data_IF_827074360798
#
_entry.id   IF_827074360798
#
_cell.length_a   1.000
_cell.length_b   1.000
_cell.length_c   1.000
_cell.angle_alpha   90.00
_cell.angle_beta   90.00
_cell.angle_gamma   90.00
#
_symmetry.space_group_name_H-M   'P 1'
#
loop_
_entity.id
_entity.type
_entity.pdbx_description
1 polymer ?
#
# COMPACT_ATOMS: atom_id res chain seq x y z
N UNK A 1 22.09 -22.03 -26.67
CA UNK A 1 22.92 -20.91 -27.16
C UNK A 1 22.71 -20.41 -28.68
N UNK A 2 21.40 -19.83 -28.61
CA UNK A 2 21.18 -18.78 -30.11
C UNK A 2 22.08 -17.82 -30.37
N UNK A 3 22.76 -18.06 -31.48
CA UNK A 3 23.87 -17.44 -31.99
C UNK A 3 22.82 -15.77 -32.20
N UNK A 4 23.67 -14.70 -31.81
CA UNK A 4 23.70 -13.09 -32.11
C UNK A 4 23.22 -13.12 -33.58
N UNK A 5 23.04 -13.62 -34.49
CA UNK A 5 23.01 -13.46 -35.91
C UNK A 5 21.43 -13.58 -36.08
N UNK A 6 21.06 -13.75 -35.55
CA UNK A 6 19.26 -14.02 -35.67
C UNK A 6 18.25 -12.17 -35.36
N UNK A 7 19.42 -11.34 -34.68
CA UNK A 7 18.65 -10.49 -34.46
C UNK A 7 19.01 -8.96 -35.91
N UNK A 8 18.98 -9.54 -37.54
CA UNK A 8 19.45 -9.08 -38.27
C UNK A 8 18.11 -9.94 -39.25
N UNK A 9 17.08 -9.20 -39.57
CA UNK A 9 16.51 -8.78 -41.00
C UNK A 9 14.77 -8.19 -40.57
N UNK A 10 15.07 -6.84 -40.21
CA UNK A 10 13.60 -6.15 -40.25
C UNK A 10 13.81 -5.07 -41.42
N UNK A 11 13.30 -5.23 -42.54
CA UNK A 11 13.43 -3.94 -43.74
C UNK A 11 12.92 -2.72 -42.97
N UNK A 12 13.93 -1.68 -42.31
CA UNK A 12 13.25 -0.13 -43.02
C UNK A 12 14.53 0.42 -42.27
N UNK A 13 15.53 0.81 -42.51
CA UNK A 13 16.41 1.31 -42.62
C UNK A 13 17.31 1.80 -41.22
N UNK A 14 16.57 1.36 -39.91
CA UNK A 14 16.41 1.64 -38.55
C UNK A 14 17.47 0.42 -37.81
N UNK A 15 18.88 1.17 -37.56
CA UNK A 15 19.86 -0.09 -36.84
C UNK A 15 19.93 -0.62 -35.62
N UNK A 16 19.13 0.14 -34.94
CA UNK A 16 18.83 -0.44 -33.47
C UNK A 16 18.24 -1.71 -33.58
N UNK A 17 19.17 -2.41 -32.88
CA UNK A 17 18.46 -3.69 -32.49
C UNK A 17 17.36 -3.87 -31.88
N UNK A 18 16.38 -4.80 -32.46
CA UNK A 18 15.04 -4.78 -31.94
C UNK A 18 14.63 -6.15 -31.75
N UNK A 19 14.00 -6.08 -30.21
CA UNK A 19 13.39 -7.69 -29.88
C UNK A 19 11.89 -7.92 -30.38
N UNK A 20 11.61 -8.49 -31.10
CA UNK A 20 10.00 -9.36 -31.78
C UNK A 20 9.55 -9.18 -31.15
N UNK A 21 8.22 -8.11 -30.81
CA UNK A 21 7.32 -8.18 -29.61
C UNK A 21 5.89 -7.04 -30.01
N UNK A 22 5.04 -6.73 -29.17
CA UNK A 22 3.78 -6.10 -29.28
C UNK A 22 3.99 -4.55 -29.21
N UNK A 23 5.63 -4.47 -28.47
CA UNK A 23 5.89 -2.69 -28.25
C UNK A 23 6.81 -2.80 -28.87
N UNK A 24 7.66 -3.12 -29.78
CA UNK A 24 8.44 -2.91 -30.85
C UNK A 24 8.21 -1.80 -31.19
N UNK A 25 9.44 -0.74 -31.33
CA UNK A 25 9.74 0.27 -31.88
C UNK A 25 8.74 1.45 -31.43
N UNK A 26 7.66 1.36 -31.00
CA UNK A 26 6.64 2.37 -30.02
C UNK A 26 7.16 2.81 -29.12
N UNK A 27 6.57 3.90 -28.36
CA UNK A 27 6.43 4.82 -26.96
C UNK A 27 5.82 4.20 -26.36
N UNK A 28 6.59 3.99 -25.22
CA UNK A 28 5.28 3.54 -24.13
C UNK A 28 4.12 4.91 -23.70
N UNK A 29 4.51 5.97 -23.56
CA UNK A 29 3.67 7.19 -23.61
C UNK A 29 2.57 7.01 -24.98
N UNK A 30 2.85 6.53 -26.17
CA UNK A 30 1.35 6.58 -26.90
C UNK A 30 0.49 5.97 -26.56
N UNK A 31 -1.05 6.56 -26.43
CA UNK A 31 -1.95 6.30 -26.06
C UNK A 31 -2.89 5.39 -26.66
N UNK A 32 -2.65 5.11 -28.09
CA UNK A 32 -3.10 3.87 -28.53
C UNK A 32 -1.88 2.21 -28.51
N UNK A 33 -0.88 2.34 -28.16
CA UNK A 33 -0.07 1.70 -27.57
C UNK A 33 -0.29 0.91 -26.60
N UNK A 34 -0.94 2.08 -25.45
CA UNK A 34 -1.20 1.62 -24.15
C UNK A 34 -2.62 0.77 -24.42
N UNK A 35 -3.63 1.84 -25.14
CA UNK A 35 -5.04 0.93 -25.43
C UNK A 35 -4.71 -0.33 -25.62
N UNK A 36 -3.68 -0.99 -26.90
CA UNK A 36 -3.41 -1.87 -27.18
C UNK A 36 -2.89 -3.26 -25.68
N UNK A 37 -2.63 -2.45 -25.52
CA UNK A 37 -2.67 -3.54 -23.65
C UNK A 37 -3.32 -3.41 -23.77
N UNK A 38 -4.37 -3.01 -23.46
CA UNK A 38 -5.96 -3.70 -22.93
C UNK A 38 -6.68 -4.76 -23.17
N UNK A 39 -5.55 -6.36 -23.18
CA UNK A 39 -6.18 -7.38 -23.94
C UNK A 39 -7.12 -7.93 -22.47
N UNK A 40 -7.88 -8.93 -23.67
CA UNK A 40 -9.45 -9.82 -23.12
C UNK A 40 -8.56 -10.51 -21.69
N UNK A 41 -7.43 -10.58 -21.33
CA UNK A 41 -6.28 -11.77 -20.37
C UNK A 41 -6.49 -10.60 -19.10
N UNK A 42 -6.97 -11.08 -18.28
CA UNK A 42 -7.19 -10.53 -16.69
C UNK A 42 -6.20 -10.67 -15.81
N UNK A 43 -5.66 -8.97 -15.49
CA UNK A 43 -4.18 -9.02 -14.63
C UNK A 43 -4.50 -10.36 -13.32
N UNK A 44 -3.41 -10.87 -13.66
CA UNK A 44 -3.37 -12.21 -12.71
C UNK A 44 -3.64 -11.70 -10.72
N UNK A 45 -4.68 -12.13 -9.92
CA UNK A 45 -4.35 -12.30 -8.39
C UNK A 45 -3.66 -13.26 -7.86
N UNK A 46 -2.34 -12.24 -7.25
CA UNK A 46 -1.46 -13.39 -6.84
C UNK A 46 -1.90 -13.68 -5.03
N UNK A 47 -2.46 -12.94 -4.47
CA UNK A 47 -3.14 -13.18 -2.93
C UNK A 47 -4.68 -13.22 -3.14
N UNK A 48 -5.74 -14.35 -3.65
CA UNK A 48 -7.27 -13.93 -3.96
C UNK A 48 -7.76 -14.23 -2.15
N UNK A 49 -7.40 -14.89 -1.48
CA UNK A 49 -7.68 -15.26 -0.34
C UNK A 49 -7.13 -14.25 1.08
N UNK A 50 -6.51 -13.28 0.29
CA UNK A 50 -5.85 -12.49 1.85
C UNK A 50 -7.14 -11.25 2.00
N UNK A 51 -6.94 -10.70 3.10
CA UNK A 51 -7.58 -9.14 3.50
C UNK A 51 -6.46 -8.44 3.64
N UNK A 52 -6.61 -7.48 2.99
CA UNK A 52 -5.36 -6.76 3.75
C UNK A 52 -6.09 -5.31 4.53
N UNK A 53 -5.50 -5.21 5.57
CA UNK A 53 -5.68 -4.34 6.67
C UNK A 53 -5.19 -3.12 7.06
N UNK A 54 -5.56 -2.10 7.03
CA UNK A 54 -4.51 -1.02 7.49
C UNK A 54 -5.01 -0.14 9.28
N UNK A 55 -3.97 -0.23 10.25
CA UNK A 55 -4.45 0.00 11.38
C UNK A 55 -3.47 1.17 11.33
N UNK A 56 -4.40 2.60 11.97
CA UNK A 56 -4.18 3.52 11.64
C UNK A 56 -3.35 4.46 13.30
N UNK A 57 -1.70 4.49 12.66
CA UNK A 57 -1.05 5.42 13.84
C UNK A 57 -2.01 5.91 14.87
N UNK A 58 -2.43 7.23 14.58
CA UNK A 58 -2.88 8.10 15.25
C UNK A 58 -3.95 8.08 15.53
N UNK A 59 -5.24 6.94 15.19
CA UNK A 59 -6.46 6.77 15.77
C UNK A 59 -6.79 5.88 16.21
N UNK A 60 -5.57 4.78 16.23
CA UNK A 60 -5.27 3.66 17.34
C UNK A 60 -4.30 3.44 17.92
N UNK A 61 -3.18 3.09 17.18
CA UNK A 61 -1.93 3.32 18.02
C UNK A 61 -1.69 3.90 19.37
N UNK A 62 -1.63 5.36 18.54
CA UNK A 62 -1.44 6.24 19.46
C UNK A 62 -1.85 6.60 20.88
N UNK A 63 -3.32 5.99 20.60
CA UNK A 63 -4.15 6.35 21.96
C UNK A 63 -4.00 4.76 22.87
N UNK A 64 -2.65 3.77 22.75
CA UNK A 64 -2.03 3.07 23.72
C UNK A 64 -3.45 2.23 23.91
N UNK A 65 -3.14 1.57 25.03
CA UNK A 65 -3.25 0.03 25.04
C UNK A 65 -5.05 0.03 24.65
N UNK A 66 -5.79 1.22 25.67
CA UNK A 66 -7.33 1.34 25.42
C UNK A 66 -8.11 0.91 24.55
N UNK A 67 -7.07 1.61 23.15
CA UNK A 67 -7.98 1.71 21.67
C UNK A 67 -7.19 0.03 21.13
N UNK A 68 -6.01 -0.06 21.08
CA UNK A 68 -5.09 -0.83 20.30
C UNK A 68 -5.45 -2.39 20.84
N UNK A 69 -5.61 -2.78 22.04
CA UNK A 69 -5.81 -4.17 22.82
C UNK A 69 -6.94 -4.69 21.92
N UNK A 70 -8.50 -3.93 22.14
CA UNK A 70 -9.28 -4.66 21.54
C UNK A 70 -9.17 -4.75 20.13
N UNK A 71 -8.41 -4.18 19.09
CA UNK A 71 -7.81 -3.73 18.07
C UNK A 71 -6.77 -5.27 17.67
N UNK A 72 -6.34 -5.74 18.90
CA UNK A 72 -5.81 -7.04 18.74
C UNK A 72 -6.47 -7.98 19.33
N UNK A 73 -7.73 -7.61 19.92
CA UNK A 73 -8.79 -9.07 19.97
C UNK A 73 -9.00 -9.42 18.81
N UNK A 74 -9.40 -8.52 18.78
CA UNK A 74 -10.47 -8.13 17.21
C UNK A 74 -9.64 -8.99 16.08
N UNK A 75 -8.66 -8.71 15.68
CA UNK A 75 -7.66 -8.76 14.99
C UNK A 75 -7.30 -10.65 14.91
N UNK A 76 -7.20 -11.19 16.08
CA UNK A 76 -7.04 -12.38 16.80
C UNK A 76 -8.22 -13.56 16.51
N UNK A 77 -8.99 -12.96 16.61
CA UNK A 77 -10.74 -13.66 16.13
C UNK A 77 -10.67 -13.54 14.72
N UNK A 78 -10.31 -12.71 14.25
CA UNK A 78 -10.30 -12.58 12.58
C UNK A 78 -9.03 -13.61 11.97
N UNK A 79 -8.00 -13.82 12.38
CA UNK A 79 -7.09 -14.76 12.29
C UNK A 79 -6.79 -15.91 12.19
N UNK A 80 -8.23 -16.70 12.37
CA UNK A 80 -8.97 -18.10 12.80
C UNK A 80 -9.26 -18.50 11.11
N UNK A 81 -10.07 -17.10 10.55
CA UNK A 81 -10.79 -17.56 9.66
C UNK A 81 -10.61 -17.09 8.70
N UNK A 82 -9.20 -16.02 8.45
CA UNK A 82 -8.95 -14.93 7.29
C UNK A 82 -7.64 -14.76 7.13
N UNK A 83 -6.70 -14.37 6.62
CA UNK A 83 -5.57 -14.44 5.84
C UNK A 83 -5.11 -13.36 5.95
N UNK A 84 -4.44 -12.33 6.91
CA UNK A 84 -4.42 -11.13 7.46
C UNK A 84 -3.06 -9.82 7.40
N UNK A 85 -2.84 -9.35 5.90
CA UNK A 85 -1.65 -8.42 5.53
C UNK A 85 -1.95 -7.02 6.63
N UNK A 86 -1.58 -6.76 7.23
CA UNK A 86 -1.56 -5.82 8.03
C UNK A 86 -0.65 -4.74 8.31
N UNK A 87 -1.48 -3.57 7.52
CA UNK A 87 -0.16 -2.30 7.45
C UNK A 87 -0.47 -1.54 8.57
N UNK A 88 0.65 -0.92 8.75
CA UNK A 88 0.66 0.44 10.26
C UNK A 88 0.71 1.82 9.50
N UNK A 89 0.05 2.63 10.14
CA UNK A 89 0.70 4.46 10.04
C UNK A 89 1.50 5.41 11.01
N UNK A 90 1.93 5.96 10.93
CA UNK A 90 3.21 6.15 11.44
C UNK A 90 2.73 7.36 13.10
N UNK A 91 2.01 8.13 12.74
CA UNK A 91 1.08 8.72 13.72
C UNK A 91 1.72 9.74 14.00
N UNK A 92 1.29 10.28 15.39
CA UNK A 92 2.13 11.85 15.56
C UNK A 92 3.27 12.13 15.86
N UNK A 93 3.73 10.87 15.93
CA UNK A 93 5.76 10.82 15.79
C UNK A 93 5.80 11.60 14.54
N UNK A 94 5.25 11.05 13.09
CA UNK A 94 5.23 11.66 11.71
C UNK A 94 4.80 12.75 11.95
N UNK A 95 3.43 13.58 12.60
CA UNK A 95 3.36 15.08 12.10
C UNK A 95 4.85 15.95 12.94
N UNK A 96 5.49 15.07 14.32
CA UNK A 96 5.88 16.03 14.88
C UNK A 96 7.32 15.89 14.01
N UNK A 97 7.95 15.05 13.79
CA UNK A 97 9.07 15.02 12.54
C UNK A 97 8.80 15.46 11.35
N UNK A 98 7.43 16.24 10.53
CA UNK A 98 7.15 16.76 9.80
C UNK A 98 7.73 17.81 9.53
N UNK A 99 6.90 18.44 11.33
CA UNK A 99 6.51 19.80 11.71
C UNK A 99 8.63 20.53 11.85
N UNK A 100 9.71 19.48 12.18
CA UNK A 100 10.96 20.02 11.79
C UNK A 100 11.61 20.20 10.65
N UNK A 101 11.10 18.80 9.90
CA UNK A 101 11.58 18.29 8.23
C UNK A 101 11.14 19.91 7.35
N UNK A 102 9.60 20.76 7.57
CA UNK A 102 9.63 21.45 7.11
C UNK A 102 10.21 22.74 7.53
N UNK A 103 10.11 23.10 8.82
CA UNK A 103 10.97 24.13 9.24
C UNK A 103 12.76 24.54 9.06
N UNK A 104 13.17 23.11 8.73
CA UNK A 104 14.71 22.89 7.80
C UNK A 104 14.32 22.81 6.44
N UNK A 105 12.95 23.05 6.02
CA UNK A 105 13.12 23.12 4.45
C UNK A 105 13.29 21.43 3.91
N UNK A 106 13.29 20.78 4.39
CA UNK A 106 13.09 19.42 3.63
C UNK A 106 12.09 19.15 2.53
N UNK A 107 12.90 18.16 1.36
CA UNK A 107 11.31 18.02 0.54
C UNK A 107 10.40 16.86 0.81
N UNK A 108 9.40 17.15 0.10
CA UNK A 108 8.57 15.89 0.73
C UNK A 108 9.11 14.50 0.62
N UNK A 109 9.70 13.82 -0.33
CA UNK A 109 10.59 12.55 -0.19
C UNK A 109 11.62 12.63 0.81
N UNK A 110 12.02 13.78 1.40
CA UNK A 110 12.80 13.14 3.08
C UNK A 110 11.70 12.79 4.29
N UNK A 111 10.27 13.89 3.90
CA UNK A 111 9.20 13.16 4.92
C UNK A 111 9.03 12.19 5.06
N UNK A 112 8.71 11.54 3.51
CA UNK A 112 8.38 10.19 3.25
C UNK A 112 9.28 8.99 3.79
N UNK A 113 10.73 9.60 3.61
CA UNK A 113 11.48 8.12 4.47
C UNK A 113 11.61 8.57 6.13
N UNK A 114 11.28 9.17 6.43
CA UNK A 114 10.80 9.75 7.42
C UNK A 114 9.72 9.15 8.31
N UNK A 115 8.76 9.28 7.34
CA UNK A 115 7.54 8.42 7.97
C UNK A 115 7.39 7.15 7.98
N UNK A 116 8.22 6.48 6.89
CA UNK A 116 8.68 4.93 6.97
C UNK A 116 9.12 4.47 8.43
N UNK A 117 10.07 5.39 8.72
CA UNK A 117 10.56 4.71 10.36
C UNK A 117 9.87 4.98 11.27
N UNK A 118 8.61 5.58 11.82
CA UNK A 118 7.35 5.55 12.58
C UNK A 118 7.00 4.61 12.38
N UNK A 119 6.17 4.72 11.41
CA UNK A 119 5.63 3.54 10.87
C UNK A 119 6.10 2.15 10.89
N UNK A 120 7.40 1.63 10.64
CA UNK A 120 7.93 0.82 11.22
C UNK A 120 8.02 0.44 12.74
N UNK A 121 8.04 1.17 13.57
CA UNK A 121 7.77 1.32 14.79
C UNK A 121 6.79 1.08 15.59
N UNK A 122 5.45 1.53 14.78
CA UNK A 122 4.13 0.35 15.02
C UNK A 122 3.55 -0.36 14.52
N UNK A 123 4.45 -1.20 13.28
CA UNK A 123 4.54 -2.25 13.27
C UNK A 123 5.51 -2.93 14.02
N UNK A 124 6.51 -2.95 14.62
CA UNK A 124 6.95 -4.01 15.59
C UNK A 124 6.08 -3.83 16.60
N UNK A 125 5.91 -2.98 17.39
CA UNK A 125 4.89 -3.00 18.60
C UNK A 125 3.77 -3.44 18.25
N UNK A 126 2.81 -3.48 17.05
CA UNK A 126 1.58 -4.36 16.62
C UNK A 126 2.15 -5.68 16.65
N UNK A 127 3.61 -6.05 15.47
CA UNK A 127 3.74 -7.59 15.66
C UNK A 127 4.27 -8.11 17.05
N UNK A 128 4.67 -7.14 17.82
CA UNK A 128 4.47 -7.73 19.17
C UNK A 128 4.01 -8.80 19.65
N UNK A 129 2.81 -7.50 19.71
CA UNK A 129 1.47 -7.89 20.55
C UNK A 129 0.85 -9.15 19.81
N UNK A 130 1.00 -9.37 18.57
CA UNK A 130 0.06 -10.59 17.80
C UNK A 130 1.17 -11.92 17.25
N UNK A 131 2.13 -11.50 17.93
CA UNK A 131 3.24 -12.86 17.81
C UNK A 131 2.65 -13.56 18.92
N UNK A 132 1.82 -13.51 19.77
CA UNK A 132 1.29 -15.06 20.39
C UNK A 132 0.28 -15.65 19.17
N UNK A 133 -0.48 -14.54 18.29
CA UNK A 133 -0.93 -15.56 17.60
C UNK A 133 -0.90 -15.56 16.09
N UNK A 134 0.74 -15.98 16.08
CA UNK A 134 1.64 -16.33 14.69
C UNK A 134 1.66 -15.71 13.90
N UNK A 135 1.88 -14.43 14.35
CA UNK A 135 1.44 -12.71 13.10
C UNK A 135 3.21 -12.33 13.20
N UNK A 136 3.64 -12.56 11.53
CA UNK A 136 5.21 -12.27 11.32
C UNK A 136 4.89 -10.87 11.01
N UNK A 137 6.09 -10.01 11.80
CA UNK A 137 6.83 -8.78 11.27
C UNK A 137 7.53 -8.94 10.31
N UNK A 138 7.69 -8.55 8.98
CA UNK A 138 8.35 -9.00 7.37
C UNK A 138 9.42 -7.46 7.52
N UNK A 139 10.28 -7.59 7.31
CA UNK A 139 11.13 -6.00 6.78
C UNK A 139 10.81 -5.68 5.74
N UNK A 140 10.46 -4.23 5.50
CA UNK A 140 10.26 -3.54 4.26
C UNK A 140 10.88 -4.04 2.89
N UNK A 141 11.99 -4.54 2.78
CA UNK A 141 12.86 -4.56 1.78
C UNK A 141 12.63 -6.20 1.14
N UNK A 142 11.93 -6.85 1.80
CA UNK A 142 11.59 -8.72 1.08
C UNK A 142 10.21 -8.32 1.24
N UNK A 143 9.26 -7.77 1.67
CA UNK A 143 8.25 -7.69 1.68
C UNK A 143 6.97 -8.16 0.66
N UNK A 144 7.42 -7.32 -0.75
CA UNK A 144 6.40 -7.46 -1.68
C UNK A 144 6.98 -8.79 -2.43
N UNK A 145 8.34 -9.62 -2.29
CA UNK A 145 9.18 -10.85 -2.74
C UNK A 145 8.41 -12.06 -2.14
N UNK A 146 8.73 -11.78 -0.65
CA UNK A 146 8.38 -13.15 0.43
C UNK A 146 7.17 -13.41 1.17
N UNK A 147 5.61 -11.70 0.80
CA UNK A 147 4.76 -12.05 1.24
C UNK A 147 3.62 -13.19 0.70
N UNK A 148 4.41 -13.92 -0.43
CA UNK A 148 3.52 -15.42 -0.62
C UNK A 148 3.85 -16.13 -0.20
N UNK A 149 5.32 -16.57 0.18
CA UNK A 149 6.22 -17.40 1.27
C UNK A 149 4.92 -17.24 2.83
N UNK A 150 5.18 -15.71 3.07
CA UNK A 150 5.43 -15.69 4.33
C UNK A 150 3.59 -16.19 4.92
N UNK A 151 2.30 -15.28 4.06
CA UNK A 151 1.33 -15.78 4.20
C UNK A 151 0.41 -17.01 3.96
N UNK A 152 0.99 -18.27 3.40
CA UNK A 152 1.09 -19.28 3.32
C UNK A 152 1.27 -20.13 4.24
N UNK A 153 2.55 -19.74 5.26
CA UNK A 153 2.80 -20.71 6.22
C UNK A 153 2.07 -19.82 7.74
N UNK A 154 1.81 -18.79 7.93
CA UNK A 154 1.48 -18.15 9.03
C UNK A 154 -0.23 -17.25 8.98
N UNK A 155 -1.19 -17.25 9.95
CA UNK A 155 -2.45 -16.91 9.70
C UNK A 155 -2.39 -15.40 9.03
N UNK A 156 -0.93 -14.62 9.45
CA UNK A 156 -0.85 -12.94 9.10
C UNK A 156 0.18 -12.43 8.94
N UNK A 157 0.44 -11.34 8.38
CA UNK A 157 1.41 -10.76 8.40
C UNK A 157 1.65 -9.45 8.75
N UNK A 158 2.76 -8.61 9.42
CA UNK A 158 2.60 -7.25 9.41
C UNK A 158 4.00 -6.26 8.65
N UNK A 159 3.38 -5.25 8.25
CA UNK A 159 4.29 -4.79 7.23
C UNK A 159 4.34 -2.82 7.60
N UNK A 160 5.04 -1.71 7.49
CA UNK A 160 4.69 -0.48 7.31
C UNK A 160 4.06 -0.34 6.07
N UNK A 161 2.76 0.30 6.66
CA UNK A 161 1.65 0.46 5.40
C UNK A 161 2.31 2.14 4.28
N UNK A 162 3.17 2.24 4.81
CA UNK A 162 3.66 3.76 4.06
C UNK A 162 4.42 3.04 2.47
N UNK A 163 3.93 4.04 1.38
CA UNK A 163 4.96 2.64 0.28
C UNK A 163 6.11 3.47 -0.19
N UNK A 164 7.13 2.55 -0.36
CA UNK A 164 8.24 2.68 -0.94
C UNK A 164 9.13 3.91 -1.71
N UNK A 165 8.19 4.80 -1.47
CA UNK A 165 8.58 5.87 -2.72
C UNK A 165 9.89 6.62 -2.28
N UNK A 166 10.27 6.86 -0.70
CA UNK A 166 10.93 6.94 -0.19
C UNK A 166 11.84 8.72 -0.57
N UNK A 167 12.78 8.72 -1.21
CA UNK A 167 13.27 10.24 -2.32
C UNK A 167 12.14 10.18 -3.68
N UNK A 168 12.19 9.37 -3.97
CA UNK A 168 11.12 9.62 -5.50
C UNK A 168 9.66 9.68 -5.35
N UNK A 169 9.65 10.24 -3.98
CA UNK A 169 7.95 10.49 -3.39
C UNK A 169 7.46 12.31 -4.30
N UNK A 170 6.23 11.64 -4.76
CA UNK A 170 5.74 12.56 -5.54
C UNK A 170 5.96 14.14 -4.75
N UNK A 171 5.73 15.39 -5.14
CA UNK A 171 5.60 16.27 -4.66
C UNK A 171 4.56 16.82 -4.70
N UNK A 172 3.36 16.79 -3.47
CA UNK A 172 2.39 17.01 -3.55
C UNK A 172 2.29 18.72 -4.02
N UNK A 173 0.84 18.57 -4.68
CA UNK A 173 0.48 20.11 -5.20
C UNK A 173 0.40 21.26 -4.66
N UNK A 174 0.08 20.76 -3.39
CA UNK A 174 0.31 21.98 -2.13
C UNK A 174 0.86 21.95 -0.96
N UNK A 175 1.58 22.10 -0.55
CA UNK A 175 2.57 22.53 0.84
C UNK A 175 3.96 21.34 0.47
N UNK A 176 4.21 21.04 1.34
CA UNK A 176 4.92 19.58 1.49
C UNK A 176 4.76 18.15 1.70
N UNK A 177 3.88 18.09 2.81
CA UNK A 177 3.49 16.94 3.17
C UNK A 177 3.91 15.98 2.08
N UNK A 178 4.50 14.74 2.50
CA UNK A 178 4.07 13.68 1.72
C UNK A 178 2.36 13.12 1.15
N UNK A 179 2.00 13.11 -0.50
CA UNK A 179 0.56 12.54 -0.29
C UNK A 179 0.49 11.47 -0.27
N UNK A 180 1.53 10.84 -0.68
CA UNK A 180 1.03 9.29 -0.36
C UNK A 180 2.07 8.53 0.67
N UNK A 181 0.60 7.94 1.27
CA UNK A 181 0.91 7.81 3.23
C UNK A 181 0.47 6.09 3.19
N UNK A 182 0.18 5.95 4.78
CA UNK A 182 0.04 4.72 5.27
C UNK A 182 -1.17 4.04 4.39
N UNK A 183 -2.33 4.84 3.98
CA UNK A 183 -3.60 4.66 3.37
C UNK A 183 -3.40 4.23 2.19
N UNK A 184 -2.69 5.05 1.44
CA UNK A 184 -1.99 4.72 -0.14
C UNK A 184 -1.15 3.41 -0.55
N UNK A 185 -0.10 2.99 0.54
CA UNK A 185 0.36 1.95 1.15
C UNK A 185 -0.26 1.12 0.75
N UNK A 186 -0.72 0.51 1.69
CA UNK A 186 -2.29 -0.67 2.44
C UNK A 186 -2.88 -0.76 1.08
N UNK A 187 -3.50 0.17 0.23
CA UNK A 187 -4.39 0.17 -0.81
C UNK A 187 -3.41 -0.92 -2.23
N UNK A 188 -2.07 0.38 -2.41
CA UNK A 188 -1.73 -0.14 -3.46
C UNK A 188 -1.16 -1.75 -3.52
N UNK A 189 -0.79 -2.23 -2.29
CA UNK A 189 -0.12 -3.25 -2.00
C UNK A 189 -1.48 -4.86 -1.78
N UNK A 190 -2.97 -4.27 -1.66
CA UNK A 190 -3.83 -4.98 -1.45
C UNK A 190 -4.06 -4.88 -3.63
N UNK A 191 -4.47 -4.01 -3.95
CA UNK A 191 -4.58 -4.08 -5.71
C UNK A 191 -3.39 -4.93 -6.14
N UNK A 192 -2.17 -4.40 -5.69
CA UNK A 192 -1.29 -5.13 -6.53
C UNK A 192 -1.17 -6.54 -6.14
N UNK A 193 -1.45 -7.18 -5.20
CA UNK A 193 -1.59 -8.66 -4.98
C UNK A 193 -2.92 -9.06 -5.49
N UNK A 194 -3.48 -8.71 -5.70
CA UNK A 194 -5.10 -9.00 -6.13
C UNK A 194 -6.06 -9.09 -4.79
N UNK A 195 -5.85 -9.01 -3.62
CA UNK A 195 -6.46 -8.99 -2.31
C UNK A 195 -7.98 -8.70 -2.22
N UNK A 196 -8.65 -9.44 -1.33
CA UNK A 196 -9.90 -9.53 -1.77
C UNK A 196 -10.41 -8.31 -1.32
N UNK A 197 -10.25 -7.60 0.06
CA UNK A 197 -10.83 -6.36 0.13
C UNK A 197 -9.42 -5.80 0.95
N UNK A 198 -9.24 -4.33 0.99
CA UNK A 198 -9.18 -3.37 1.96
C UNK A 198 -9.77 -2.84 3.25
N UNK A 199 -9.43 -3.18 4.58
CA UNK A 199 -10.31 -1.85 5.54
C UNK A 199 -9.35 -1.20 5.76
N UNK A 200 -9.65 -0.09 6.59
CA UNK A 200 -9.06 1.03 6.70
C UNK A 200 -9.78 1.17 8.22
N UNK A 201 -8.70 0.39 9.47
CA UNK A 201 -9.21 0.34 10.96
C UNK A 201 -8.69 2.46 11.35
N UNK A 202 -10.34 3.17 11.81
CA UNK A 202 -9.93 4.19 12.41
C UNK A 202 -10.77 4.30 13.35
N UNK A 203 -10.77 5.74 13.85
CA UNK A 203 -11.48 5.67 15.63
C UNK A 203 -12.41 6.66 14.99
N UNK A 204 -13.30 6.96 14.07
CA UNK A 204 -14.54 6.78 13.63
C UNK A 204 -15.62 6.02 12.95
N UNK A 205 -16.86 5.89 12.53
CA UNK A 205 -17.17 5.15 12.26
C UNK A 205 -17.63 4.74 10.70
N UNK A 206 -17.20 5.93 9.77
CA UNK A 206 -16.53 5.77 8.44
C UNK A 206 -16.74 7.22 7.99
N UNK A 207 -16.84 7.39 7.27
CA UNK A 207 -16.66 9.00 6.25
C UNK A 207 -17.85 10.40 6.61
N UNK A 208 -17.63 11.22 7.19
CA UNK A 208 -18.29 12.04 7.48
C UNK A 208 -18.24 13.38 6.29
N UNK A 209 -19.59 14.05 6.59
CA UNK A 209 -19.71 15.32 5.82
C UNK A 209 -18.67 16.24 5.85
N UNK A 210 -18.21 16.09 7.23
CA UNK A 210 -17.45 17.41 8.01
C UNK A 210 -16.74 16.31 9.25
N UNK A 211 -15.84 16.72 9.75
CA UNK A 211 -15.01 16.57 11.05
C UNK A 211 -15.95 15.88 12.54
N UNK A 212 -16.47 14.45 12.17
CA UNK A 212 -17.61 14.27 13.46
C UNK A 212 -16.56 14.77 14.93
N UNK A 213 -15.32 14.64 15.31
CA UNK A 213 -14.42 15.20 16.42
C UNK A 213 -14.56 15.98 16.77
N UNK A 214 -14.90 17.38 15.78
CA UNK A 214 -15.06 18.71 15.67
C UNK A 214 -16.39 19.51 16.02
N UNK A 215 -17.19 18.71 15.16
CA UNK A 215 -18.95 19.13 15.07
C UNK A 215 -19.71 18.27 15.43
N UNK A 216 -20.65 18.43 16.04
CA UNK A 216 -21.27 17.37 16.56
C UNK A 216 -23.11 17.15 15.43
N UNK A 217 -22.86 18.06 14.82
CA UNK A 217 -23.67 17.82 13.57
C UNK A 217 -23.29 17.54 12.15
N UNK A 218 -22.12 16.72 12.40
CA UNK A 218 -21.50 15.97 11.35
C UNK A 218 -22.61 14.55 10.52
N UNK A 219 -22.92 14.58 9.57
CA UNK A 219 -23.50 13.47 9.06
C UNK A 219 -23.20 12.44 8.95
N UNK A 220 -23.23 11.34 8.84
CA UNK A 220 -22.48 9.84 8.56
C UNK A 220 -23.00 9.92 7.00
N UNK A 221 -21.96 9.49 5.78
CA UNK A 221 -21.88 9.32 4.69
C UNK A 221 -21.87 7.55 4.49
N UNK A 222 -22.98 7.00 4.55
CA UNK A 222 -23.28 5.61 4.17
C UNK A 222 -22.49 5.18 3.10
N UNK A 223 -22.59 3.58 2.89
CA UNK A 223 -22.10 3.54 1.79
C UNK A 223 -22.61 3.69 0.55
N UNK A 224 -22.23 4.39 0.02
CA UNK A 224 -22.17 4.78 -1.82
C UNK A 224 -21.02 4.31 -2.50
N UNK A 225 -21.40 3.54 -3.66
CA UNK A 225 -20.99 2.39 -4.22
C UNK A 225 -19.74 1.75 -3.60
N UNK A 226 -20.33 0.33 -3.64
CA UNK A 226 -19.80 -0.93 -3.78
C UNK A 226 -19.86 -0.67 -5.40
N UNK A 227 -18.12 -1.00 -5.72
CA UNK A 227 -18.05 -0.85 -7.18
C UNK A 227 -18.40 -2.21 -7.52
N UNK A 228 -19.82 -2.40 -7.68
CA UNK A 228 -20.36 -3.83 -8.17
C UNK A 228 -19.83 -3.96 -9.64
N UNK A 229 -19.02 -5.06 -9.58
CA UNK A 229 -18.70 -5.85 -10.93
C UNK A 229 -17.65 -4.77 -11.79
N UNK A 230 -16.67 -4.72 -11.94
CA UNK A 230 -15.92 -4.47 -13.07
C UNK A 230 -15.24 -5.66 -13.44
N UNK A 231 -16.01 -6.49 -14.87
CA UNK A 231 -15.45 -7.15 -15.78
C UNK A 231 -15.09 -6.20 -16.41
N UNK A 232 -13.55 -5.71 -16.61
CA UNK A 232 -13.08 -5.08 -17.55
C UNK A 232 -11.87 -5.21 -17.74
#
# INVERSE_FOLDING_TARGET
MQTLESIKNGHNGDRRPHLDSLLMRESLLDRDVQRSTDTSTPTIRMLPDTCAIKIGGSSILDAGRELTYPVVEALAESLKDNRLVIGTGGGARSRHVFSIGIDLGMPAGVLAELAQADALGNAHILGALLAPYGVVAIPPEIFGHLLPLFIRTVPGVIFTGVPPYKLWEHPPAIGRIPPHRSDTGCFLLAECFGSRNVTLVKDVDGLYDRDPKTDSGANFIGAHHRIVDGRR
#
